data_IF_205106407763
#
_entry.id   IF_205106407763
#
_cell.length_a   1.000
_cell.length_b   1.000
_cell.length_c   1.000
_cell.angle_alpha   90.00
_cell.angle_beta   90.00
_cell.angle_gamma   90.00
#
_symmetry.space_group_name_H-M   'P 1'
#
loop_
_entity.id
_entity.type
_entity.pdbx_description
1 polymer ?
#
# COMPACT_ATOMS: atom_id res chain seq x y z
N UNK A 1 3.09 13.77 3.26
CA UNK A 1 1.58 13.71 2.39
C UNK A 1 2.25 12.99 1.36
N UNK A 2 1.42 11.52 1.11
CA UNK A 2 0.10 11.66 1.25
C UNK A 2 0.17 9.62 1.67
N UNK A 3 -0.22 9.54 3.06
CA UNK A 3 -1.30 8.21 3.34
C UNK A 3 -2.34 8.83 2.85
N UNK A 4 -2.97 7.46 2.39
CA UNK A 4 -4.47 7.15 1.49
C UNK A 4 -5.19 8.82 2.00
N UNK A 5 -6.23 9.12 1.15
CA UNK A 5 -7.18 10.63 1.15
C UNK A 5 -8.05 9.28 1.77
N UNK A 6 -9.12 10.03 2.44
CA UNK A 6 -10.15 9.15 3.04
C UNK A 6 -11.26 8.41 2.24
N UNK A 7 -11.26 8.98 0.92
CA UNK A 7 -11.91 7.84 -0.34
C UNK A 7 -11.09 6.44 -0.41
N UNK A 8 -9.60 6.90 -0.48
CA UNK A 8 -8.47 5.97 -0.98
C UNK A 8 -8.81 5.19 0.41
N UNK A 9 -8.50 5.70 2.17
CA UNK A 9 -8.85 4.55 2.78
C UNK A 9 -9.58 3.51 3.08
N UNK A 10 -10.99 4.05 2.13
CA UNK A 10 -12.22 3.06 2.09
C UNK A 10 -12.31 1.87 1.20
N UNK A 11 -11.18 2.46 0.20
CA UNK A 11 -11.43 1.04 -1.09
C UNK A 11 -9.77 0.44 -0.38
N UNK A 12 -9.11 1.14 0.48
CA UNK A 12 -7.74 0.13 1.08
C UNK A 12 -8.18 -0.76 1.83
N UNK A 13 -9.00 -0.33 2.98
CA UNK A 13 -10.18 -1.60 4.12
C UNK A 13 -10.74 -2.34 2.92
N UNK A 14 -11.48 -2.19 1.63
CA UNK A 14 -11.98 -3.32 1.09
C UNK A 14 -11.01 -3.89 0.31
N UNK A 15 -10.22 -3.42 0.35
CA UNK A 15 -8.78 -4.40 -1.10
C UNK A 15 -8.56 -5.46 0.39
N UNK A 16 -7.99 -5.08 1.53
CA UNK A 16 -7.64 -5.73 2.80
C UNK A 16 -8.82 -6.97 2.87
N UNK A 17 -9.91 -6.93 3.08
CA UNK A 17 -11.41 -7.69 3.40
C UNK A 17 -11.38 -8.66 2.70
N UNK A 18 -10.29 -8.44 1.11
CA UNK A 18 -10.59 -9.84 0.30
C UNK A 18 -10.00 -10.58 0.76
N UNK A 19 -8.74 -10.42 1.36
CA UNK A 19 -7.52 -11.52 1.67
C UNK A 19 -7.75 -12.04 3.30
N UNK A 20 -7.77 -13.27 3.08
CA UNK A 20 -7.59 -14.08 4.38
C UNK A 20 -6.34 -13.32 5.51
N UNK A 21 -5.53 -13.05 5.05
CA UNK A 21 -4.18 -12.95 5.46
C UNK A 21 -4.21 -11.24 4.89
N UNK A 22 -4.60 -9.73 5.82
CA UNK A 22 -4.01 -8.98 5.29
C UNK A 22 -2.71 -8.68 4.29
N UNK A 23 -1.57 -9.23 4.78
CA UNK A 23 -0.49 -9.09 4.11
C UNK A 23 -0.35 -9.25 2.93
N UNK A 24 -1.49 -10.14 2.66
CA UNK A 24 -1.38 -10.51 0.84
C UNK A 24 -1.76 -9.30 0.34
N UNK A 25 -2.65 -8.45 0.92
CA UNK A 25 -3.18 -6.83 0.28
C UNK A 25 -1.89 -6.23 0.10
N UNK A 26 -0.92 -5.79 0.27
CA UNK A 26 -0.04 -5.44 0.01
C UNK A 26 0.48 -5.26 -1.90
N UNK A 27 0.72 -5.80 -2.82
CA UNK A 27 0.35 -5.24 -4.00
C UNK A 27 -0.82 -4.45 -4.36
N UNK A 28 -1.84 -4.91 -4.43
CA UNK A 28 -3.22 -4.01 -4.63
C UNK A 28 -3.08 -2.79 -3.93
N UNK A 29 -2.65 -2.43 -2.78
CA UNK A 29 -2.56 -1.32 -2.12
C UNK A 29 -1.10 -0.24 -2.30
N UNK A 30 -0.24 -0.95 -2.73
CA UNK A 30 0.89 -0.02 -3.70
C UNK A 30 0.86 0.41 -5.02
N UNK A 31 -0.45 -0.32 -5.69
CA UNK A 31 -1.11 0.28 -7.01
C UNK A 31 -1.92 1.18 -6.18
N UNK A 32 -2.92 1.66 -5.13
CA UNK A 32 -3.75 2.77 -5.14
C UNK A 32 -3.05 3.51 -4.63
N UNK A 33 -1.78 2.97 -4.06
CA UNK A 33 -0.81 4.11 -3.68
C UNK A 33 -0.21 5.33 -4.56
N UNK A 34 0.16 4.49 -5.88
CA UNK A 34 0.78 4.98 -7.00
C UNK A 34 -0.03 5.58 -7.96
N UNK A 35 -1.55 4.84 -7.90
CA UNK A 35 -2.76 5.79 -8.60
C UNK A 35 -3.40 7.04 -8.23
N UNK A 36 -3.02 7.20 -6.35
CA UNK A 36 -3.43 8.28 -6.30
C UNK A 36 -2.06 9.58 -5.95
N UNK A 37 -0.58 9.43 -6.49
CA UNK A 37 0.10 10.34 -5.89
C UNK A 37 1.10 10.11 -7.41
N UNK A 38 0.80 9.06 -8.50
CA UNK A 38 1.80 9.24 -9.58
C UNK A 38 3.06 7.91 -9.23
N UNK A 39 3.20 7.83 -7.78
CA UNK A 39 4.46 7.27 -7.75
C UNK A 39 3.75 6.53 -6.17
N UNK A 40 4.67 5.73 -5.48
CA UNK A 40 4.73 4.80 -4.03
C UNK A 40 5.71 5.83 -3.27
N UNK A 41 5.09 6.93 -1.82
CA UNK A 41 6.11 7.99 -1.09
C UNK A 41 6.37 7.21 0.27
N UNK A 42 7.44 7.36 0.68
CA UNK A 42 7.19 6.48 2.16
C UNK A 42 6.12 7.07 3.06
N UNK A 43 5.90 7.62 3.24
CA UNK A 43 4.08 7.58 4.01
C UNK A 43 3.38 6.63 3.47
N UNK A 44 2.68 6.53 2.46
CA UNK A 44 2.04 5.36 1.71
C UNK A 44 2.73 4.33 2.34
N UNK A 45 3.80 3.68 1.89
CA UNK A 45 4.61 2.57 2.35
C UNK A 45 4.16 2.36 4.29
N UNK A 46 4.68 3.28 4.97
CA UNK A 46 4.03 3.15 6.43
C UNK A 46 2.41 2.85 6.08
N UNK A 47 1.30 3.74 5.50
CA UNK A 47 0.30 3.63 5.95
C UNK A 47 -0.08 2.19 5.62
N UNK A 48 0.25 1.52 4.17
CA UNK A 48 0.36 0.46 3.76
C UNK A 48 0.44 -0.61 5.29
N UNK A 49 1.78 -0.14 5.83
CA UNK A 49 2.54 -1.14 6.29
C UNK A 49 1.01 -1.32 8.33
N UNK A 50 0.66 -0.38 8.10
CA UNK A 50 -0.20 -0.58 9.69
C UNK A 50 -1.20 -1.02 8.95
N UNK A 51 -1.60 -0.84 7.85
CA UNK A 51 -3.09 -1.36 7.75
C UNK A 51 -3.02 -3.24 7.15
N UNK A 52 -1.84 -3.56 6.65
CA UNK A 52 -1.69 -4.96 6.82
C UNK A 52 -0.88 -5.56 7.97
N UNK A 53 -0.85 -5.13 8.79
CA UNK A 53 -0.25 -5.74 10.33
C UNK A 53 1.43 -5.98 9.92
N UNK A 54 2.33 -5.40 9.16
CA UNK A 54 3.48 -5.32 8.13
C UNK A 54 4.25 -4.66 8.99
N UNK A 55 6.02 -4.49 8.74
CA UNK A 55 6.74 -3.29 8.85
C UNK A 55 6.97 -2.72 7.53
N UNK A 56 7.20 -1.39 7.39
CA UNK A 56 7.09 -0.35 6.14
C UNK A 56 8.43 -0.95 5.39
N UNK A 57 9.70 -1.45 6.44
CA UNK A 57 10.91 -2.17 5.27
C UNK A 57 10.24 -3.31 4.46
N UNK A 58 8.90 -4.20 5.32
CA UNK A 58 8.57 -5.24 4.52
C UNK A 58 7.78 -4.87 2.90
N UNK A 59 7.30 -3.72 3.52
CA UNK A 59 6.45 -3.01 2.37
C UNK A 59 7.34 -2.88 0.95
N UNK A 60 8.03 -2.01 1.80
CA UNK A 60 9.91 -1.50 0.94
C UNK A 60 9.99 -2.28 -0.37
N UNK A 61 10.36 -3.47 0.71
CA UNK A 61 10.85 -5.12 0.26
C UNK A 61 10.29 -5.51 -1.06
N UNK A 62 8.53 -5.43 -0.77
CA UNK A 62 7.91 -5.76 -2.41
C UNK A 62 7.89 -4.58 -2.95
N UNK A 63 7.92 -3.39 -2.42
CA UNK A 63 8.08 -2.11 -3.61
C UNK A 63 9.12 -2.26 -5.00
N UNK A 64 10.29 -2.62 -3.99
CA UNK A 64 11.43 -2.55 -4.72
C UNK A 64 11.36 -3.45 -4.97
N UNK A 65 10.87 -5.14 -5.18
CA UNK A 65 11.21 -5.93 -6.14
C UNK A 65 10.48 -6.28 -7.24
N UNK A 66 9.33 -5.28 -7.47
CA UNK A 66 8.50 -5.13 -8.77
C UNK A 66 8.70 -4.08 -9.52
N UNK A 67 9.29 -4.04 -10.45
CA UNK A 67 9.95 -2.98 -11.74
C UNK A 67 8.26 -2.00 -12.03
N UNK A 68 7.37 -2.56 -11.85
CA UNK A 68 6.13 -1.68 -12.08
C UNK A 68 6.06 -0.83 -11.19
N UNK A 69 6.31 -0.93 -9.98
CA UNK A 69 6.70 0.62 -8.77
C UNK A 69 7.61 1.48 -9.17
N UNK A 70 7.09 2.89 -8.98
CA UNK A 70 8.01 3.91 -9.07
C UNK A 70 7.97 4.43 -7.82
N UNK A 71 9.06 4.78 -6.99
CA UNK A 71 9.59 5.61 -6.26
C UNK A 71 9.84 6.78 -6.15
#
# INVERSE_FOLDING_TARGET
MARFSDANLATALEIVSRYPVPKSATIPLLHLAQEQDGYVTDDAMEHIAELVGTTPAQVLGTCSFYEMFKR
#
